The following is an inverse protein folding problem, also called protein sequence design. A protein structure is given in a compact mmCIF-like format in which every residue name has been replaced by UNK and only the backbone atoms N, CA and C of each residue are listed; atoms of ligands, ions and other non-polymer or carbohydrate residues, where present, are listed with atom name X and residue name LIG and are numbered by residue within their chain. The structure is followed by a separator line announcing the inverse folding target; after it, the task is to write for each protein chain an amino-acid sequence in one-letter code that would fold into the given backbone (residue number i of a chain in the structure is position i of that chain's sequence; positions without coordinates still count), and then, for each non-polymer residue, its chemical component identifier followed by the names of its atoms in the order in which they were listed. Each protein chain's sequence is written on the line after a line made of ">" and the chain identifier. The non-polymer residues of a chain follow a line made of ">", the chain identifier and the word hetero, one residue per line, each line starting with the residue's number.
data_IF_947838504340
#
_entry.id   IF_947838504340
#
_cell.length_a   1.000
_cell.length_b   1.000
_cell.length_c   1.000
_cell.angle_alpha   90.00
_cell.angle_beta   90.00
_cell.angle_gamma   90.00
#
_symmetry.space_group_name_H-M   'P 1'
#
loop_
_entity.id
_entity.type
_entity.pdbx_description
1 polymer ?
#
# COMPACT_ATOMS: atom_id res chain seq x y z
N UNK A 1 -7.77 19.24 20.28
CA UNK A 1 -8.65 18.51 19.68
C UNK A 1 -9.00 19.31 18.28
N UNK A 2 -8.38 18.65 17.40
CA UNK A 2 -8.11 19.41 16.03
C UNK A 2 -9.48 19.36 15.26
N UNK A 3 -9.69 20.63 14.90
CA UNK A 3 -10.88 21.14 14.55
C UNK A 3 -11.64 20.85 13.32
N UNK A 4 -12.13 19.77 12.96
CA UNK A 4 -12.55 19.15 11.55
C UNK A 4 -13.15 19.97 11.00
N UNK A 5 -13.15 19.98 9.65
CA UNK A 5 -14.50 20.94 9.25
C UNK A 5 -15.40 20.25 8.09
N UNK A 6 -16.63 20.78 7.90
CA UNK A 6 -17.52 20.15 7.20
C UNK A 6 -17.97 20.99 5.84
N UNK A 7 -17.60 20.60 4.72
CA UNK A 7 -17.89 21.11 3.13
C UNK A 7 -19.42 20.93 2.36
N UNK A 8 -19.59 21.68 1.73
CA UNK A 8 -20.12 20.82 0.23
C UNK A 8 -19.63 20.23 -0.11
N UNK A 9 -20.23 18.77 -0.57
CA UNK A 9 -20.08 18.64 -1.63
C UNK A 9 -19.45 18.84 -3.30
N UNK A 10 -20.53 19.74 -3.35
CA UNK A 10 -20.25 20.59 -4.88
C UNK A 10 -19.04 21.78 -4.06
N UNK A 11 -18.19 21.74 -2.86
CA UNK A 11 -17.19 22.64 -3.31
C UNK A 11 -16.08 21.83 -3.24
N UNK A 12 -15.41 20.27 -2.87
CA UNK A 12 -14.66 19.61 -3.42
C UNK A 12 -13.76 19.91 -4.13
N UNK A 13 -14.26 20.33 -5.79
CA UNK A 13 -13.38 20.26 -7.14
C UNK A 13 -12.63 22.00 -6.66
N UNK A 14 -12.86 22.87 -5.99
CA UNK A 14 -12.63 24.39 -5.94
C UNK A 14 -11.56 24.04 -4.63
N UNK A 15 -11.80 23.26 -3.70
CA UNK A 15 -10.81 22.95 -2.75
C UNK A 15 -9.63 22.53 -3.50
N UNK A 16 -10.04 21.29 -4.30
CA UNK A 16 -8.58 20.68 -5.37
C UNK A 16 -7.70 21.95 -5.72
N UNK A 17 -8.95 22.31 -6.43
CA UNK A 17 -8.15 23.24 -7.35
C UNK A 17 -7.01 24.18 -6.50
N UNK A 18 -7.59 24.82 -5.44
CA UNK A 18 -7.17 25.47 -4.38
C UNK A 18 -5.42 25.01 -4.18
N UNK A 19 -5.70 23.04 -3.60
CA UNK A 19 -4.86 22.53 -3.22
C UNK A 19 -3.68 22.71 -4.16
N UNK A 20 -3.92 22.56 -5.77
CA UNK A 20 -3.28 22.20 -6.67
C UNK A 20 -2.17 23.72 -7.08
N UNK A 21 -2.54 25.04 -6.44
CA UNK A 21 -1.35 26.02 -6.15
C UNK A 21 -0.22 25.45 -5.54
N UNK A 22 0.84 25.44 -6.37
CA UNK A 22 1.94 24.60 -6.57
C UNK A 22 2.49 23.06 -6.23
N UNK A 23 1.72 22.66 -6.50
CA UNK A 23 1.53 20.93 -6.29
C UNK A 23 0.81 20.42 -7.85
N UNK A 24 0.96 19.10 -8.07
CA UNK A 24 0.26 18.08 -8.74
C UNK A 24 -0.41 17.52 -7.45
N UNK A 25 -2.48 17.70 -7.97
CA UNK A 25 -3.41 16.81 -7.64
C UNK A 25 -3.86 15.44 -8.16
N UNK A 26 -3.63 14.85 -7.69
CA UNK A 26 -4.24 13.46 -8.35
C UNK A 26 -5.55 13.16 -7.71
N UNK A 27 -6.34 12.48 -8.40
CA UNK A 27 -7.40 11.80 -8.32
C UNK A 27 -8.05 10.89 -8.91
N UNK A 28 -8.56 9.69 -8.37
CA UNK A 28 -8.79 8.38 -8.75
C UNK A 28 -10.05 9.07 -9.47
N UNK A 29 -9.75 8.35 -10.79
CA UNK A 29 -11.04 8.49 -12.06
C UNK A 29 -11.15 7.37 -12.90
N UNK A 30 -12.53 6.47 -12.80
CA UNK A 30 -13.02 5.85 -13.57
C UNK A 30 -13.10 5.51 -14.81
N UNK A 31 -12.22 4.59 -15.54
CA UNK A 31 -12.94 4.40 -17.40
C UNK A 31 -13.22 2.91 -17.06
N UNK A 32 -14.51 2.95 -17.64
CA UNK A 32 -15.32 1.56 -17.60
C UNK A 32 -15.17 0.94 -16.24
N UNK A 33 -14.32 -0.77 -16.17
CA UNK A 33 -14.02 -1.58 -14.96
C UNK A 33 -13.20 -1.18 -13.97
N UNK A 34 -12.27 -0.09 -14.62
CA UNK A 34 -10.94 0.20 -13.90
C UNK A 34 -11.23 1.64 -13.38
N UNK A 35 -10.20 1.62 -12.34
CA UNK A 35 -10.28 2.69 -11.05
C UNK A 35 -8.53 3.31 -11.20
N UNK A 36 -7.74 4.23 -11.55
CA UNK A 36 -6.65 4.58 -11.39
C UNK A 36 -6.64 6.41 -11.14
N UNK A 37 -5.59 6.84 -10.64
CA UNK A 37 -4.84 8.06 -9.73
C UNK A 37 -4.88 8.62 -11.47
N UNK A 38 -5.22 9.90 -11.68
CA UNK A 38 -4.91 10.67 -12.68
C UNK A 38 -4.62 12.09 -12.15
N UNK A 39 -3.85 12.65 -13.09
CA UNK A 39 -4.14 14.33 -12.81
C UNK A 39 -5.48 15.01 -13.09
N UNK A 40 -6.00 15.76 -11.82
CA UNK A 40 -6.96 16.59 -11.48
C UNK A 40 -7.00 17.60 -12.94
N UNK A 41 -8.23 17.34 -13.42
CA UNK A 41 -8.84 18.09 -14.15
C UNK A 41 -10.44 18.93 -13.69
N UNK A 42 -10.36 20.17 -13.59
CA UNK A 42 -11.63 20.94 -12.61
C UNK A 42 -13.10 20.65 -14.27
N UNK A 43 -12.58 20.24 -14.90
CA UNK A 43 -13.20 20.36 -15.92
C UNK A 43 -13.83 19.14 -16.61
N UNK A 44 -13.14 18.33 -15.64
CA UNK A 44 -14.15 16.74 -15.46
C UNK A 44 -14.77 16.38 -14.35
N UNK A 45 -16.19 15.92 -14.14
CA UNK A 45 -16.48 15.68 -13.00
C UNK A 45 -15.84 14.63 -12.08
N UNK A 46 -15.98 14.99 -10.38
CA UNK A 46 -15.56 14.27 -9.66
C UNK A 46 -16.29 13.43 -9.04
N UNK A 47 -16.03 11.96 -8.97
CA UNK A 47 -16.74 10.96 -7.70
C UNK A 47 -16.27 10.42 -6.80
N UNK A 48 -16.51 11.04 -5.75
CA UNK A 48 -16.19 9.98 -4.82
C UNK A 48 -16.90 9.12 -4.60
N UNK A 49 -17.52 7.71 -5.45
CA UNK A 49 -17.33 6.91 -4.86
C UNK A 49 -16.96 6.23 -5.69
N UNK A 50 -16.07 5.43 -5.39
CA UNK A 50 -15.43 4.26 -5.91
C UNK A 50 -15.29 3.24 -5.21
N UNK A 51 -14.91 2.12 -5.45
CA UNK A 51 -14.10 0.84 -4.64
C UNK A 51 -12.44 1.29 -4.15
N UNK A 52 -11.67 -0.02 -4.38
CA UNK A 52 -9.70 0.20 -4.61
C UNK A 52 -9.59 0.85 -5.91
N UNK A 53 -8.94 1.32 -6.07
CA UNK A 53 -8.27 1.57 -7.62
C UNK A 53 -7.78 0.06 -8.26
N UNK A 54 -7.50 -0.18 -9.48
CA UNK A 54 -7.25 -1.02 -10.02
C UNK A 54 -5.62 -1.57 -9.11
N UNK A 55 -5.00 -0.90 -9.26
CA UNK A 55 -3.40 -0.88 -8.75
C UNK A 55 -3.39 0.17 -8.30
N UNK A 56 -2.31 -0.26 -7.14
CA UNK A 56 -2.40 0.44 -5.70
C UNK A 56 -1.38 2.13 -6.40
N UNK A 57 -1.70 3.16 -5.58
CA UNK A 57 -1.12 4.63 -5.83
C UNK A 57 0.14 4.32 -5.16
N UNK A 58 0.77 2.96 -5.01
CA UNK A 58 2.52 2.85 -4.42
C UNK A 58 3.42 3.61 -5.99
N UNK A 59 3.17 3.34 -6.79
CA UNK A 59 4.05 3.80 -7.99
C UNK A 59 4.28 5.53 -7.37
N UNK A 60 3.27 6.49 -6.99
CA UNK A 60 3.81 7.43 -6.59
C UNK A 60 5.30 7.67 -5.73
N UNK A 61 5.23 6.80 -4.61
CA UNK A 61 6.20 6.52 -3.99
C UNK A 61 7.28 6.11 -4.78
N UNK A 62 7.05 4.77 -4.99
CA UNK A 62 7.78 3.75 -5.21
C UNK A 62 7.40 3.48 -6.87
N UNK A 63 7.94 3.94 -7.86
CA UNK A 63 7.84 4.23 -9.48
C UNK A 63 7.89 2.50 -9.89
N UNK A 64 7.22 2.10 -11.12
CA UNK A 64 7.55 0.85 -11.45
C UNK A 64 9.11 1.03 -12.53
N UNK A 65 9.60 2.01 -12.95
CA UNK A 65 10.92 1.92 -13.41
C UNK A 65 11.50 3.53 -12.60
N UNK A 66 12.78 3.53 -12.31
CA UNK A 66 13.61 4.96 -11.85
C UNK A 66 15.01 4.89 -12.08
N UNK A 67 15.45 6.13 -12.44
CA UNK A 67 16.91 6.19 -12.62
C UNK A 67 17.64 6.46 -11.24
N UNK A 68 18.73 6.02 -10.93
CA UNK A 68 19.35 6.48 -9.62
C UNK A 68 20.40 6.93 -10.00
N UNK A 69 21.12 6.81 -10.73
CA UNK A 69 22.10 7.52 -11.22
C UNK A 69 22.42 7.52 -12.85
N UNK A 70 22.69 8.45 -13.24
CA UNK A 70 24.02 8.40 -14.77
C UNK A 70 25.57 8.28 -14.47
N UNK A 71 26.01 7.66 -15.43
CA UNK A 71 27.52 7.72 -15.70
C UNK A 71 28.23 7.74 -16.70
N UNK A 72 29.06 8.41 -16.89
CA UNK A 72 29.73 8.10 -18.32
C UNK A 72 30.72 6.75 -18.23
N UNK A 73 31.42 6.05 -19.23
CA UNK A 73 31.67 4.86 -19.76
C UNK A 73 33.20 5.51 -20.36
N UNK A 74 33.41 6.81 -21.19
CA UNK A 74 33.98 6.79 -22.39
C UNK A 74 34.00 8.48 -22.23
N UNK A 75 35.35 9.08 -22.53
CA UNK A 75 35.32 10.63 -22.67
C UNK A 75 35.78 11.52 -21.53
N UNK A 76 36.06 12.33 -21.42
CA UNK A 76 36.37 13.38 -20.41
C UNK A 76 35.92 13.19 -19.02
N UNK A 77 34.37 12.63 -18.94
CA UNK A 77 33.88 12.51 -17.95
C UNK A 77 33.59 11.24 -17.71
N UNK A 78 34.47 10.45 -18.39
CA UNK A 78 34.48 8.68 -17.93
C UNK A 78 34.69 8.55 -15.64
N UNK A 79 34.01 7.91 -15.47
CA UNK A 79 33.78 7.51 -14.03
C UNK A 79 33.09 8.41 -13.46
N UNK A 80 32.60 9.91 -13.41
CA UNK A 80 31.87 10.46 -13.40
C UNK A 80 30.25 9.77 -12.72
N UNK A 81 29.87 9.71 -11.59
CA UNK A 81 28.51 9.06 -11.21
C UNK A 81 27.90 10.36 -10.74
N UNK A 82 26.53 10.68 -11.26
CA UNK A 82 25.79 11.85 -10.89
C UNK A 82 24.51 10.85 -10.16
N UNK A 83 24.07 11.08 -9.16
CA UNK A 83 22.45 11.06 -8.55
C UNK A 83 21.35 12.03 -9.44
N UNK A 84 20.77 10.72 -9.89
CA UNK A 84 19.48 11.91 -10.98
C UNK A 84 18.80 12.55 -10.01
N UNK A 85 18.65 13.65 -10.61
CA UNK A 85 18.18 14.67 -9.74
C UNK A 85 16.54 14.14 -9.01
N UNK A 86 16.35 14.15 -7.88
CA UNK A 86 14.85 13.37 -7.34
C UNK A 86 14.07 15.11 -7.59
N UNK A 87 13.55 14.82 -7.96
CA UNK A 87 12.05 16.12 -9.15
C UNK A 87 11.30 16.56 -8.13
N UNK A 88 11.86 18.35 -7.80
CA UNK A 88 11.46 18.85 -6.70
C UNK A 88 9.75 18.80 -6.65
N UNK A 89 9.08 18.36 -7.44
CA UNK A 89 7.70 18.22 -7.08
C UNK A 89 6.98 17.70 -6.30
N UNK A 90 6.04 18.71 -5.75
CA UNK A 90 5.07 18.62 -4.33
C UNK A 90 3.76 17.86 -4.95
N UNK A 91 3.72 16.79 -4.65
CA UNK A 91 1.84 16.54 -4.92
C UNK A 91 0.77 15.95 -3.56
N UNK A 92 -0.14 15.72 -4.12
CA UNK A 92 -1.07 15.75 -3.37
C UNK A 92 -2.17 14.68 -3.89
N UNK A 93 -2.23 13.27 -3.56
CA UNK A 93 -2.86 11.92 -3.97
C UNK A 93 -4.68 12.68 -2.99
N UNK A 94 -5.22 12.49 -3.20
CA UNK A 94 -7.45 13.48 -2.54
C UNK A 94 -7.58 11.86 -3.24
N UNK A 95 -8.59 11.35 -2.37
CA UNK A 95 -9.04 10.28 -2.28
C UNK A 95 -8.46 8.71 -2.21
N UNK A 96 -6.99 8.70 -1.51
CA UNK A 96 -6.28 7.26 -1.01
C UNK A 96 -7.54 6.63 0.05
N UNK A 97 -7.39 5.35 -0.32
CA UNK A 97 -7.97 4.42 0.70
C UNK A 97 -7.43 3.85 1.88
N UNK A 98 -7.79 4.69 3.07
CA UNK A 98 -7.57 3.67 4.42
C UNK A 98 -6.40 2.81 4.12
N UNK A 99 -6.51 1.55 3.35
CA UNK A 99 -5.54 0.34 3.33
C UNK A 99 -4.54 0.91 2.39
N UNK A 100 -4.42 1.93 1.03
CA UNK A 100 -3.26 2.00 0.98
C UNK A 100 -2.57 2.96 1.35
N UNK A 101 -3.25 4.06 2.20
CA UNK A 101 -2.16 4.74 3.39
C UNK A 101 -1.40 4.31 4.59
N UNK A 102 -2.06 3.02 5.07
CA UNK A 102 -1.21 1.52 5.71
C UNK A 102 -0.50 1.44 5.72
N UNK A 103 -0.55 1.07 4.36
CA UNK A 103 0.47 0.38 3.29
C UNK A 103 1.58 1.15 2.95
N UNK A 104 1.35 2.55 2.81
CA UNK A 104 2.89 3.51 2.65
C UNK A 104 3.49 3.57 4.26
N UNK A 105 2.34 3.39 5.12
CA UNK A 105 3.33 3.49 6.34
C UNK A 105 4.03 2.62 7.14
N UNK A 106 3.52 1.42 6.42
CA UNK A 106 4.24 -0.15 6.56
C UNK A 106 5.39 -0.13 5.78
N UNK A 107 5.69 0.51 4.83
CA UNK A 107 6.63 0.41 3.79
C UNK A 107 7.83 1.70 4.08
N UNK A 108 6.82 2.96 5.07
CA UNK A 108 8.10 3.58 5.50
C UNK A 108 9.18 3.33 6.61
N UNK A 109 8.73 1.89 7.21
CA UNK A 109 9.33 1.15 7.65
C UNK A 109 10.29 0.47 7.38
N UNK A 110 10.26 -0.05 6.32
CA UNK A 110 10.72 -0.33 5.22
C UNK A 110 12.03 0.00 4.88
N UNK A 111 11.59 1.16 4.10
CA UNK A 111 12.78 2.03 3.24
C UNK A 111 13.42 3.20 3.87
N UNK A 112 12.81 3.69 5.36
CA UNK A 112 12.98 4.78 6.87
C UNK A 112 13.57 3.44 7.56
N UNK A 113 14.67 3.19 8.04
CA UNK A 113 15.30 2.56 9.26
C UNK A 113 15.75 3.32 10.08
N UNK A 114 16.96 4.21 9.40
CA UNK A 114 18.15 4.65 10.10
C UNK A 114 18.79 5.80 9.07
N UNK A 115 19.89 6.07 9.46
CA UNK A 115 21.11 7.81 8.58
C UNK A 115 21.69 6.51 7.70
N UNK A 116 21.66 5.24 7.76
CA UNK A 116 22.61 4.25 6.57
C UNK A 116 21.70 3.47 5.93
N UNK A 117 20.34 3.20 6.27
CA UNK A 117 19.24 2.50 5.64
C UNK A 117 18.44 2.80 5.33
N UNK A 118 18.57 4.39 5.40
CA UNK A 118 17.09 5.19 4.61
C UNK A 118 17.28 5.01 3.04
N UNK A 119 16.23 4.72 2.40
CA UNK A 119 16.11 5.13 0.80
C UNK A 119 15.93 6.10 0.35
N UNK A 120 16.64 7.20 -0.28
CA UNK A 120 16.67 8.85 -0.16
C UNK A 120 15.26 9.31 -0.78
N UNK A 121 15.18 8.29 -2.11
CA UNK A 121 14.19 8.37 -3.24
C UNK A 121 13.12 7.85 -2.76
N UNK A 122 12.80 7.10 -1.86
CA UNK A 122 11.01 7.04 -1.23
C UNK A 122 10.74 8.07 0.34
N UNK A 123 11.66 8.80 0.95
CA UNK A 123 12.14 9.32 1.55
C UNK A 123 11.56 10.55 1.07
N UNK A 124 12.30 11.14 0.29
CA UNK A 124 12.00 12.61 -0.48
C UNK A 124 10.54 12.53 -1.11
N UNK A 125 10.19 11.57 -1.57
CA UNK A 125 9.01 11.66 -2.75
C UNK A 125 7.99 11.31 -1.15
N UNK A 126 8.09 10.61 -0.05
CA UNK A 126 7.32 10.49 0.54
C UNK A 126 7.03 11.83 1.81
N UNK A 127 8.16 12.79 1.78
CA UNK A 127 7.92 14.19 2.47
C UNK A 127 7.57 14.74 1.85
N UNK A 128 7.37 15.05 -0.04
CA UNK A 128 6.57 15.90 -1.09
C UNK A 128 5.51 15.12 -1.35
N UNK A 129 4.47 14.46 -0.80
CA UNK A 129 3.66 13.99 -1.04
C UNK A 129 2.65 13.69 0.16
N UNK A 130 1.77 14.81 -0.07
CA UNK A 130 0.29 14.90 0.89
C UNK A 130 -0.61 13.71 0.66
N UNK A 131 -1.31 13.21 1.58
CA UNK A 131 -2.23 11.99 1.86
C UNK A 131 -3.65 12.58 2.18
N UNK A 132 -5.07 12.25 1.31
CA UNK A 132 -6.12 13.06 1.57
C UNK A 132 -6.91 11.91 1.47
N UNK A 133 -7.30 10.86 2.63
CA UNK A 133 -7.81 9.83 2.25
C UNK A 133 -9.03 10.29 2.20
N UNK A 134 -9.82 9.03 1.58
CA UNK A 134 -11.12 9.11 1.33
C UNK A 134 -11.83 7.97 2.16
N UNK A 135 -12.46 7.89 3.26
CA UNK A 135 -12.73 6.91 4.04
C UNK A 135 -13.55 6.16 3.46
N UNK A 136 -13.60 4.58 3.30
CA UNK A 136 -13.92 3.18 2.86
C UNK A 136 -15.31 3.07 3.28
N UNK A 137 -16.63 3.72 2.42
CA UNK A 137 -17.87 3.42 3.03
C UNK A 137 -18.38 2.44 2.25
N UNK A 138 -18.19 1.65 1.06
CA UNK A 138 -18.12 0.63 0.78
C UNK A 138 -17.27 -0.25 0.04
N UNK A 139 -16.76 -1.01 1.51
CA UNK A 139 -15.79 -2.08 0.94
C UNK A 139 -15.97 -3.02 -0.31
N UNK A 140 -15.34 -3.47 -0.74
CA UNK A 140 -15.43 -4.56 -1.97
C UNK A 140 -15.37 -6.48 -1.12
N UNK A 141 -16.18 -7.43 -1.58
CA UNK A 141 -16.21 -8.47 -0.73
C UNK A 141 -15.04 -9.32 -0.65
N UNK A 142 -13.61 -8.57 -1.36
CA UNK A 142 -12.55 -9.71 -1.06
C UNK A 142 -11.77 -8.81 0.20
N UNK A 143 -12.46 -7.84 0.88
CA UNK A 143 -11.56 -6.99 1.52
C UNK A 143 -11.42 -7.60 2.66
N UNK A 144 -10.59 -7.38 3.57
CA UNK A 144 -10.29 -7.60 4.78
C UNK A 144 -8.85 -6.98 5.96
N UNK A 145 -9.63 -6.06 5.48
CA UNK A 145 -8.36 -4.97 6.19
C UNK A 145 -8.39 -4.85 8.02
N UNK A 146 -9.38 -5.39 8.28
CA UNK A 146 -10.34 -5.13 9.60
C UNK A 146 -9.48 -6.47 10.67
N UNK A 147 -9.32 -7.68 9.60
CA UNK A 147 -8.58 -8.39 10.21
C UNK A 147 -7.10 -8.19 9.97
N UNK A 148 -6.38 -7.28 9.42
CA UNK A 148 -5.06 -6.93 9.56
C UNK A 148 -4.47 -5.67 10.13
N UNK A 149 -4.98 -5.24 11.29
CA UNK A 149 -5.16 -4.24 11.78
C UNK A 149 -5.10 -2.92 11.48
N UNK A 150 -6.26 -3.00 10.50
CA UNK A 150 -7.06 -1.78 9.89
C UNK A 150 -8.52 -1.31 9.86
N UNK A 151 -8.74 -0.70 9.39
CA UNK A 151 -9.84 -0.60 9.00
C UNK A 151 -10.51 0.45 8.02
N UNK A 152 -11.77 0.38 7.79
CA UNK A 152 -12.59 1.51 6.67
C UNK A 152 -12.09 2.60 6.86
N UNK A 153 -11.62 3.27 8.15
CA UNK A 153 -11.78 5.05 8.27
C UNK A 153 -9.90 5.04 9.25
N UNK A 154 -9.56 3.94 8.57
CA UNK A 154 -8.06 4.07 9.83
C UNK A 154 -7.50 5.55 9.02
N UNK A 155 -6.81 5.71 9.78
CA UNK A 155 -5.98 7.32 9.61
C UNK A 155 -4.55 7.21 9.45
N UNK A 156 -4.12 5.56 9.51
CA UNK A 156 -2.41 5.52 9.19
C UNK A 156 -1.99 5.80 7.95
N UNK A 157 -0.97 6.88 8.53
CA UNK A 157 0.13 7.53 6.63
C UNK A 157 -1.09 8.41 5.95
N UNK A 158 -2.18 9.01 6.78
CA UNK A 158 -2.78 9.80 5.68
C UNK A 158 -2.18 11.56 6.46
N UNK A 159 -2.68 12.66 5.93
CA UNK A 159 -2.38 13.76 6.23
C UNK A 159 -4.18 14.37 7.02
N UNK A 160 -4.58 14.19 6.35
CA UNK A 160 -6.45 14.17 6.60
C UNK A 160 -7.10 12.83 5.88
N UNK A 161 -8.20 12.80 6.85
CA UNK A 161 -9.27 11.88 6.32
C UNK A 161 -10.57 12.71 5.87
N UNK A 162 -10.89 12.20 4.60
CA UNK A 162 -12.17 12.74 4.36
C UNK A 162 -13.47 11.67 4.01
N UNK A 163 -14.50 12.10 4.99
CA UNK A 163 -15.58 11.73 4.84
C UNK A 163 -16.96 11.63 4.26
N UNK A 164 -16.99 10.98 2.82
CA UNK A 164 -18.53 11.53 2.14
C UNK A 164 -19.75 11.08 2.75
N UNK A 165 -19.76 12.43 3.46
CA UNK A 165 -21.12 12.03 3.97
C UNK A 165 -22.74 12.27 2.88
N UNK A 166 -22.66 12.38 1.75
CA UNK A 166 -23.69 12.79 0.67
C UNK A 166 -23.29 13.95 0.15
N UNK A 167 -24.18 14.99 0.55
CA UNK A 167 -24.16 16.07 0.40
C UNK A 167 -23.46 17.37 0.63
N UNK A 168 -22.31 16.74 1.94
CA UNK A 168 -21.03 17.02 2.11
C UNK A 168 -20.18 15.83 2.68
N UNK A 169 -19.31 16.81 2.88
CA UNK A 169 -17.52 16.14 3.21
C UNK A 169 -17.44 16.56 4.15
N UNK A 170 -16.75 15.56 5.14
CA UNK A 170 -15.99 15.78 6.28
C UNK A 170 -14.46 15.51 6.65
N UNK A 171 -14.26 16.70 6.62
CA UNK A 171 -12.44 16.75 6.33
C UNK A 171 -11.84 16.64 7.68
N UNK A 172 -11.21 15.55 8.13
CA UNK A 172 -10.55 15.58 9.44
C UNK A 172 -9.16 15.73 9.33
N UNK A 173 -8.53 16.55 9.64
CA UNK A 173 -7.01 16.45 9.77
C UNK A 173 -6.70 15.31 10.86
N UNK A 174 -5.13 14.65 10.34
CA UNK A 174 -4.34 13.45 11.09
C UNK A 174 -3.06 14.09 11.32
N UNK A 175 -1.84 14.99 10.54
CA UNK A 175 -0.68 15.57 11.47
C UNK A 175 -1.14 17.16 10.56
N UNK A 176 -0.06 17.62 11.20
CA UNK A 176 0.64 19.08 11.06
C UNK A 176 0.21 19.77 9.89
N UNK A 177 0.49 18.86 8.78
CA UNK A 177 0.51 19.13 7.35
C UNK A 177 -0.93 18.90 7.19
N UNK A 178 -1.67 18.36 7.74
CA UNK A 178 -2.67 18.16 7.18
C UNK A 178 -3.78 19.03 7.73
N UNK A 179 -2.98 19.85 9.10
CA UNK A 179 -4.26 20.90 9.52
C UNK A 179 -4.10 22.38 8.42
N UNK A 180 -2.22 22.39 8.31
CA UNK A 180 -2.14 23.05 6.86
C UNK A 180 -2.94 23.22 5.96
N UNK A 181 -3.20 22.12 5.70
CA UNK A 181 -3.80 21.95 4.14
C UNK A 181 -5.67 21.98 4.60
N UNK A 182 -5.79 21.97 5.60
CA UNK A 182 -7.89 22.23 6.17
C UNK A 182 -7.72 23.51 6.03
N UNK A 183 -6.27 24.52 6.59
CA UNK A 183 -6.69 25.50 6.37
C UNK A 183 -6.72 26.60 5.02
N UNK A 184 -6.04 26.11 3.90
CA UNK A 184 -5.94 26.24 2.32
C UNK A 184 -7.64 25.67 2.44
N UNK A 185 -8.23 24.97 2.56
CA UNK A 185 -9.52 24.55 1.79
C UNK A 185 -10.37 25.50 2.28
N UNK A 186 -10.14 25.58 3.67
CA UNK A 186 -10.97 26.65 4.51
C UNK A 186 -11.45 28.18 3.86
N UNK A 187 -10.34 28.54 3.77
CA UNK A 187 -9.53 29.83 2.28
C UNK A 187 -10.46 29.58 1.26
N UNK A 188 -10.19 28.62 1.02
CA UNK A 188 -11.18 28.38 -0.97
C UNK A 188 -12.14 28.07 -0.67
N UNK A 189 -13.24 27.61 0.43
CA UNK A 189 -14.61 27.07 0.52
C UNK A 189 -15.06 27.80 2.09
N UNK A 190 -16.54 27.70 1.92
CA UNK A 190 -16.60 27.98 3.26
C UNK A 190 -16.31 26.29 4.32
N UNK A 191 -16.05 26.22 4.87
CA UNK A 191 -15.89 25.22 5.76
C UNK A 191 -17.04 25.64 7.22
N UNK A 192 -17.43 24.68 7.56
CA UNK A 192 -18.35 25.10 8.67
C UNK A 192 -17.58 23.69 10.04
N UNK A 193 -17.29 24.45 11.34
CA UNK A 193 -16.89 23.69 12.31
C UNK A 193 -17.20 22.54 12.56
N UNK A 194 -16.95 21.06 12.69
CA UNK A 194 -17.75 20.16 12.96
C UNK A 194 -18.01 20.07 15.09
N UNK A 195 -18.54 21.15 15.01
CA UNK A 195 -18.98 20.94 16.68
C UNK A 195 -20.34 21.38 16.84
N UNK A 196 -20.84 21.92 18.08
CA UNK A 196 -22.03 22.06 18.09
C UNK A 196 -23.08 20.59 17.65
N UNK A 197 -24.40 20.88 17.32
CA UNK A 197 -25.60 19.99 16.97
C UNK A 197 -25.34 19.65 15.56
N UNK A 198 -25.25 20.62 14.32
CA UNK A 198 -24.36 20.00 13.22
C UNK A 198 -22.92 18.93 13.28
N UNK A 199 -22.27 19.44 14.23
CA UNK A 199 -20.79 18.70 14.30
C UNK A 199 -21.06 17.47 14.50
N UNK A 200 -21.98 17.11 15.64
CA UNK A 200 -22.26 15.70 16.31
C UNK A 200 -22.93 15.47 15.49
N UNK A 201 -23.84 15.65 14.52
CA UNK A 201 -24.64 15.18 13.27
C UNK A 201 -24.29 14.20 12.39
N UNK A 202 -22.57 14.65 11.67
CA UNK A 202 -21.75 14.91 10.70
C UNK A 202 -20.70 13.38 10.93
N UNK A 203 -20.44 13.94 12.60
CA UNK A 203 -19.95 12.77 13.11
C UNK A 203 -20.61 11.17 13.51
N UNK A 204 -21.98 11.79 13.63
CA UNK A 204 -22.06 10.56 13.85
C UNK A 204 -22.50 9.93 12.94
N UNK A 205 -22.69 10.48 11.59
CA UNK A 205 -23.09 10.38 10.00
C UNK A 205 -21.88 9.35 9.66
N UNK A 206 -20.55 10.10 9.87
CA UNK A 206 -19.99 9.12 9.71
C UNK A 206 -19.20 8.29 10.65
N UNK A 207 -19.56 7.69 11.44
CA UNK A 207 -19.58 6.72 12.54
C UNK A 207 -20.29 5.53 12.01
N UNK A 208 -21.46 6.17 11.40
CA UNK A 208 -23.04 4.97 11.10
C UNK A 208 -21.96 4.32 9.57
N UNK A 209 -22.03 5.47 9.12
CA UNK A 209 -21.00 4.73 7.89
C UNK A 209 -19.64 3.89 7.98
N UNK A 210 -19.13 4.17 9.04
CA UNK A 210 -17.88 3.10 9.45
C UNK A 210 -18.26 1.84 10.02
N UNK A 211 -19.30 1.56 11.00
CA UNK A 211 -19.80 1.00 11.50
C UNK A 211 -20.60 -0.16 9.99
N UNK A 212 -21.21 0.64 8.89
CA UNK A 212 -21.85 -0.12 8.30
C UNK A 212 -20.55 -1.16 7.53
N UNK A 213 -19.94 -0.11 6.90
CA UNK A 213 -18.77 -0.85 6.36
C UNK A 213 -18.23 -2.11 7.01
N UNK A 214 -17.92 -1.72 8.12
CA UNK A 214 -17.44 -2.85 9.05
C UNK A 214 -18.31 -4.49 9.07
N UNK A 215 -19.24 -3.91 9.08
CA UNK A 215 -20.74 -4.67 9.37
C UNK A 215 -20.43 -5.65 8.03
N UNK A 216 -19.92 -5.00 6.72
CA UNK A 216 -20.46 -5.71 5.46
C UNK A 216 -18.95 -6.80 5.28
N UNK A 217 -17.66 -6.64 5.82
CA UNK A 217 -16.68 -7.30 6.05
C UNK A 217 -17.01 -8.45 7.13
N UNK A 218 -17.47 -7.69 8.64
CA UNK A 218 -17.89 -8.90 9.05
C UNK A 218 -18.49 -9.92 8.54
N UNK A 219 -19.75 -9.83 7.61
CA UNK A 219 -20.08 -11.20 7.37
C UNK A 219 -19.86 -11.76 5.77
N UNK A 220 -18.54 -11.49 5.30
CA UNK A 220 -17.75 -12.10 4.72
C UNK A 220 -17.33 -13.60 4.94
N UNK A 221 -17.41 -14.38 4.88
CA UNK A 221 -17.04 -16.01 5.14
C UNK A 221 -15.65 -16.00 5.30
N UNK A 222 -14.85 -15.26 4.75
CA UNK A 222 -13.52 -15.01 5.14
C UNK A 222 -12.72 -14.61 5.83
N UNK A 223 -13.77 -13.54 6.35
CA UNK A 223 -12.87 -12.66 7.31
C UNK A 223 -12.98 -12.74 8.83
N UNK A 224 -14.28 -13.13 9.44
CA UNK A 224 -14.57 -13.59 10.76
C UNK A 224 -13.35 -14.92 11.44
N UNK A 225 -12.30 -14.94 12.69
CA UNK A 225 -11.71 -15.78 12.77
C UNK A 225 -10.28 -15.92 11.95
N UNK A 226 -10.39 -14.94 11.40
CA UNK A 226 -8.79 -14.72 10.50
C UNK A 226 -7.88 -14.08 10.91
N UNK A 227 -7.10 -14.91 11.41
CA UNK A 227 -5.89 -14.61 12.61
C UNK A 227 -4.32 -15.07 12.24
N UNK A 228 -3.30 -14.35 12.75
CA UNK A 228 -1.67 -14.32 12.62
C UNK A 228 -1.46 -15.55 13.58
N UNK A 229 -2.30 -15.50 14.97
CA UNK A 229 -1.94 -15.68 16.13
C UNK A 229 -1.19 -17.39 16.22
N UNK A 230 -1.36 -18.53 15.78
CA UNK A 230 -0.52 -19.69 15.60
C UNK A 230 0.61 -19.82 14.80
N UNK A 231 0.63 -18.92 13.32
CA UNK A 231 1.67 -18.61 12.78
C UNK A 231 2.95 -17.52 13.23
N UNK A 232 2.47 -16.93 14.24
CA UNK A 232 3.70 -15.92 14.93
C UNK A 232 4.31 -16.85 15.93
N UNK A 233 3.33 -17.41 16.68
CA UNK A 233 4.10 -18.28 17.62
C UNK A 233 4.77 -19.41 17.43
N UNK A 234 4.72 -20.02 16.38
CA UNK A 234 6.11 -20.96 15.42
C UNK A 234 6.81 -20.68 14.81
N UNK A 235 8.17 -21.04 14.94
CA UNK A 235 9.33 -20.87 14.53
C UNK A 235 9.21 -20.91 13.10
N UNK A 236 10.37 -20.03 12.44
CA UNK A 236 10.18 -19.89 10.88
C UNK A 236 10.46 -21.07 9.91
N UNK A 237 11.31 -22.07 10.84
CA UNK A 237 11.28 -23.13 10.16
C UNK A 237 10.36 -24.02 10.02
N UNK A 238 9.69 -24.28 11.18
CA UNK A 238 7.94 -24.74 11.08
C UNK A 238 7.08 -24.42 10.31
N UNK A 239 6.95 -22.89 9.85
CA UNK A 239 6.06 -22.53 9.16
C UNK A 239 6.64 -22.70 7.58
N UNK A 240 7.54 -22.64 7.32
CA UNK A 240 8.43 -22.69 5.91
C UNK A 240 8.20 -24.29 5.81
N UNK A 241 8.19 -25.57 6.66
CA UNK A 241 8.21 -26.79 6.49
C UNK A 241 6.79 -26.90 6.27
N UNK A 242 5.58 -26.09 6.53
CA UNK A 242 4.44 -26.71 6.07
C UNK A 242 4.18 -27.55 5.35
N UNK A 243 3.62 -28.57 4.95
CA UNK A 243 2.64 -29.63 3.84
C UNK A 243 2.09 -28.96 2.92
N UNK A 244 1.41 -27.94 3.44
CA UNK A 244 0.18 -26.86 3.11
C UNK A 244 0.65 -26.03 1.49
N UNK A 245 2.16 -25.92 1.19
CA UNK A 245 2.46 -25.36 -0.26
C UNK A 245 2.61 -26.08 -1.62
N UNK A 246 2.83 -26.88 -1.62
CA UNK A 246 2.54 -27.77 -2.49
C UNK A 246 0.95 -27.60 -3.12
N UNK A 247 -0.01 -28.18 -2.04
CA UNK A 247 -1.58 -27.78 -3.04
C UNK A 247 -1.97 -26.41 -3.02
N UNK A 248 -1.22 -25.36 -2.41
CA UNK A 248 -1.51 -23.89 -2.63
C UNK A 248 -0.83 -23.05 -3.96
N UNK A 249 0.24 -24.39 -4.43
CA UNK A 249 1.23 -23.60 -5.26
C UNK A 249 0.24 -24.54 -7.15
N UNK A 250 -0.43 -25.65 -6.32
CA UNK A 250 -0.80 -25.92 -7.51
C UNK A 250 -1.32 -25.53 -8.58
N UNK A 251 -2.46 -24.44 -8.60
CA UNK A 251 -2.78 -23.72 -9.43
C UNK A 251 -2.19 -22.70 -10.07
N UNK A 252 -1.49 -22.23 -8.78
CA UNK A 252 -0.58 -21.10 -9.39
C UNK A 252 0.02 -20.20 -10.71
N UNK A 253 -0.31 -19.58 -11.65
CA UNK A 253 0.53 -19.28 -13.19
C UNK A 253 1.77 -19.06 -12.60
N UNK A 254 2.18 -18.25 -11.70
CA UNK A 254 3.50 -17.15 -11.28
C UNK A 254 3.24 -16.08 -11.85
N UNK A 255 2.16 -15.59 -12.67
CA UNK A 255 1.61 -14.45 -13.60
C UNK A 255 2.59 -12.87 -12.19
N UNK A 256 2.61 -12.64 -11.21
CA UNK A 256 2.97 -11.54 -10.55
C UNK A 256 2.04 -10.72 -10.47
N UNK A 257 0.91 -10.66 -10.87
CA UNK A 257 -0.35 -9.91 -10.62
C UNK A 257 -0.69 -10.02 -9.27
N UNK A 258 -0.53 -10.59 -8.64
CA UNK A 258 -1.01 -10.15 -6.70
C UNK A 258 0.60 -9.86 -6.10
N UNK A 259 1.61 -9.36 -6.92
CA UNK A 259 2.70 -8.99 -6.15
C UNK A 259 2.68 -7.25 -6.41
N UNK A 260 2.42 -7.22 -8.26
CA UNK A 260 2.40 -5.96 -8.69
C UNK A 260 1.18 -4.76 -8.56
N UNK A 261 0.13 -5.67 -8.14
CA UNK A 261 -0.98 -4.64 -7.70
C UNK A 261 -1.07 -4.97 -6.11
N UNK A 262 -0.22 -5.22 -5.39
CA UNK A 262 -0.51 -5.35 -3.93
C UNK A 262 0.31 -3.95 -3.51
N UNK A 263 -0.35 -3.28 -2.55
CA UNK A 263 -0.13 -1.89 -2.23
C UNK A 263 2.11 -2.04 -1.33
N UNK A 264 1.67 -3.01 -0.69
CA UNK A 264 2.92 -3.37 0.39
C UNK A 264 3.92 -4.31 -0.33
N UNK A 265 3.69 -4.70 -1.41
CA UNK A 265 4.88 -5.68 -2.52
C UNK A 265 6.14 -4.34 -2.77
N UNK A 266 7.54 -4.49 -2.22
CA UNK A 266 8.62 -3.97 -2.94
C UNK A 266 9.64 -4.75 -3.43
N UNK A 267 9.56 -5.57 -4.06
CA UNK A 267 10.69 -6.58 -4.82
C UNK A 267 11.09 -5.56 -5.85
N UNK A 268 12.79 -5.43 -6.08
CA UNK A 268 12.79 -4.45 -7.40
C UNK A 268 14.03 -5.21 -7.85
N UNK A 269 14.58 -4.91 -8.86
CA UNK A 269 16.03 -5.45 -8.91
C UNK A 269 16.63 -3.89 -9.71
N UNK A 270 18.05 -4.00 -10.10
CA UNK A 270 18.79 -2.87 -10.16
C UNK A 270 19.74 -3.22 -10.87
N UNK A 271 19.87 -2.63 -12.24
CA UNK A 271 20.84 -3.01 -13.28
C UNK A 271 21.52 -1.93 -13.90
N UNK A 272 22.16 -2.20 -14.24
CA UNK A 272 22.98 -0.89 -15.27
C UNK A 272 22.63 -1.20 -16.92
N UNK A 273 22.22 -0.03 -17.36
CA UNK A 273 22.27 0.22 -18.95
C UNK A 273 23.19 1.31 -19.46
N UNK A 274 23.84 0.72 -20.37
CA UNK A 274 24.75 1.17 -21.37
C UNK A 274 24.50 1.66 -22.83
N UNK A 275 24.50 2.80 -23.11
CA UNK A 275 24.37 3.46 -24.48
C UNK A 275 25.72 4.02 -25.00
N UNK A 276 26.51 3.70 -26.24
CA UNK A 276 27.24 4.75 -26.56
C UNK A 276 28.84 5.10 -25.31
N UNK A 277 28.55 5.69 -25.06
CA UNK A 277 29.45 6.25 -23.58
C UNK A 277 28.75 6.67 -22.73
N UNK A 278 27.73 6.35 -22.92
CA UNK A 278 27.23 6.98 -21.13
C UNK A 278 26.15 5.54 -20.43
N UNK A 279 26.00 5.95 -19.99
CA UNK A 279 25.11 4.60 -18.54
C UNK A 279 24.28 5.48 -17.94
N UNK A 280 23.21 4.34 -16.83
CA UNK A 280 23.02 4.73 -16.09
C UNK A 280 22.41 3.84 -15.42
N UNK A 281 22.20 3.37 -13.88
CA UNK A 281 21.50 2.55 -13.22
C UNK A 281 19.97 2.69 -12.77
N UNK A 282 19.03 1.55 -12.91
CA UNK A 282 18.35 1.77 -12.45
C UNK A 282 17.18 0.79 -11.37
N UNK A 283 16.03 1.26 -10.60
CA UNK A 283 15.53 0.44 -10.46
C UNK A 283 14.37 0.06 -11.30
N UNK A 284 13.88 -1.11 -11.40
CA UNK A 284 12.52 -1.80 -11.69
C UNK A 284 11.89 -2.67 -11.12
N UNK A 285 10.91 -2.59 -10.69
CA UNK A 285 9.93 -3.47 -10.05
C UNK A 285 9.83 -4.64 -10.50
N UNK A 286 10.03 -5.75 -9.70
CA UNK A 286 10.39 -7.12 -9.54
C UNK A 286 9.26 -7.79 -8.84
N UNK A 287 9.34 -9.40 -8.86
CA UNK A 287 8.48 -10.54 -8.54
C UNK A 287 9.14 -11.39 -7.77
N UNK A 288 9.15 -11.84 -6.73
CA UNK A 288 9.35 -13.00 -5.83
C UNK A 288 8.39 -14.29 -6.56
N UNK A 289 7.64 -13.90 -7.76
CA UNK A 289 6.59 -14.88 -8.16
C UNK A 289 7.80 -15.40 -9.46
N UNK A 290 8.53 -14.31 -9.97
CA UNK A 290 9.49 -14.79 -11.54
C UNK A 290 10.53 -15.74 -10.84
N UNK A 291 11.22 -16.38 -11.51
CA UNK A 291 11.80 -17.65 -11.68
C UNK A 291 13.49 -16.51 -11.60
N UNK A 292 13.64 -15.49 -12.65
CA UNK A 292 15.06 -14.46 -12.50
C UNK A 292 14.96 -13.83 -10.82
N UNK A 293 14.46 -13.69 -10.59
CA UNK A 293 14.08 -12.62 -9.12
C UNK A 293 15.30 -13.41 -8.37
N UNK A 294 15.71 -14.36 -8.28
CA UNK A 294 16.43 -15.32 -7.04
C UNK A 294 17.34 -16.15 -8.13
N UNK A 295 17.58 -15.88 -9.35
CA UNK A 295 18.51 -16.74 -9.62
C UNK A 295 19.52 -16.15 -9.73
N UNK A 296 21.02 -16.82 -9.62
CA UNK A 296 22.44 -16.07 -9.47
C UNK A 296 22.90 -16.27 -10.67
N UNK A 297 23.78 -15.25 -10.39
CA UNK A 297 25.09 -15.62 -12.08
C UNK A 297 25.89 -17.44 -11.94
N UNK A 298 25.81 -17.95 -11.26
CA UNK A 298 26.55 -19.29 -10.96
C UNK A 298 25.35 -20.49 -11.41
N UNK A 299 24.04 -19.96 -11.77
CA UNK A 299 22.86 -20.42 -12.52
C UNK A 299 22.37 -21.30 -10.90
N UNK A 300 22.89 -21.22 -9.73
CA UNK A 300 22.29 -21.20 -8.51
C UNK A 300 21.14 -20.82 -8.37
N UNK A 301 19.89 -21.25 -7.82
CA UNK A 301 18.39 -20.66 -7.95
C UNK A 301 17.95 -21.32 -6.33
N UNK A 302 17.99 -20.34 -5.63
CA UNK A 302 17.31 -20.91 -4.03
C UNK A 302 15.64 -21.11 -4.03
N UNK A 303 14.86 -20.84 -5.43
CA UNK A 303 13.36 -20.83 -5.43
C UNK A 303 12.93 -21.30 -6.66
N UNK A 304 13.88 -22.77 -6.87
CA UNK A 304 13.91 -22.95 -8.43
C UNK A 304 12.13 -23.29 -9.17
N UNK A 305 11.31 -23.82 -7.48
CA UNK A 305 9.84 -24.44 -8.72
C UNK A 305 8.75 -23.33 -8.07
N UNK A 306 8.05 -23.13 -8.77
CA UNK A 306 6.99 -22.54 -8.06
C UNK A 306 6.50 -22.53 -6.97
N UNK A 307 6.73 -23.95 -5.89
CA UNK A 307 6.19 -24.06 -4.96
C UNK A 307 6.91 -23.02 -3.98
N UNK A 308 8.48 -23.02 -4.00
CA UNK A 308 9.32 -22.17 -3.10
C UNK A 308 8.98 -20.78 -3.46
N UNK A 309 8.09 -20.36 -4.57
CA UNK A 309 7.75 -18.94 -4.85
C UNK A 309 7.36 -18.67 -3.73
N UNK A 310 5.86 -19.34 -4.19
CA UNK A 310 4.59 -19.09 -3.68
C UNK A 310 4.53 -19.00 -1.80
N UNK A 311 5.67 -20.12 -1.21
CA UNK A 311 5.91 -20.26 -0.42
C UNK A 311 6.18 -19.03 0.12
N UNK A 312 7.24 -18.58 -0.43
CA UNK A 312 8.50 -17.35 -0.44
C UNK A 312 7.22 -16.55 -0.14
N UNK A 313 5.95 -15.87 -1.34
CA UNK A 313 5.17 -14.93 -0.92
C UNK A 313 4.58 -14.54 0.21
N UNK A 314 3.86 -15.97 0.70
CA UNK A 314 3.16 -15.74 1.90
C UNK A 314 4.06 -15.92 3.14
N UNK A 315 4.64 -16.47 3.68
CA UNK A 315 6.09 -16.17 4.45
C UNK A 315 6.32 -15.05 4.57
N UNK A 316 7.32 -13.92 3.18
CA UNK A 316 6.95 -13.22 3.43
C UNK A 316 6.63 -11.89 4.37
N UNK A 317 4.92 -11.95 3.74
CA UNK A 317 3.53 -11.32 4.54
C UNK A 317 3.13 -11.65 5.94
N UNK A 318 3.35 -13.11 5.86
CA UNK A 318 2.62 -13.27 7.38
C UNK A 318 3.79 -13.98 8.48
N UNK A 319 5.13 -14.54 8.07
CA UNK A 319 6.08 -14.57 8.96
C UNK A 319 7.64 -13.17 8.79
N UNK A 320 8.26 -13.39 7.54
CA UNK A 320 9.35 -12.23 7.74
C UNK A 320 8.85 -11.19 8.44
N UNK A 321 7.96 -10.43 7.40
CA UNK A 321 7.54 -9.11 7.97
C UNK A 321 6.83 -8.88 9.32
N UNK A 322 6.20 -9.31 10.14
CA UNK A 322 6.21 -9.20 11.15
C UNK A 322 7.16 -9.62 12.20
N UNK A 323 7.86 -10.55 11.89
CA UNK A 323 9.01 -10.42 12.69
C UNK A 323 10.21 -9.26 12.36
N UNK A 324 10.46 -8.67 11.65
CA UNK A 324 11.23 -7.69 11.14
C UNK A 324 10.59 -6.27 11.64
N UNK A 325 9.08 -6.04 11.47
CA UNK A 325 8.17 -4.90 11.59
C UNK A 325 7.67 -4.80 12.82
N UNK A 326 8.10 -5.45 13.90
CA UNK A 326 6.99 -5.53 15.75
C UNK A 326 5.73 -6.11 15.36
N UNK A 327 5.34 -7.45 14.37
CA UNK A 327 4.66 -8.31 14.77
C UNK A 327 3.53 -7.62 13.72
N UNK A 328 3.95 -6.61 13.14
CA UNK A 328 3.06 -6.36 11.96
C UNK A 328 3.04 -6.84 11.11
N UNK A 329 1.89 -7.76 10.09
CA UNK A 329 1.50 -8.09 9.16
C UNK A 329 2.03 -7.62 7.56
N UNK A 330 2.83 -8.03 7.03
CA UNK A 330 2.90 -7.39 5.30
C UNK A 330 1.73 -7.21 4.50
N UNK A 331 0.86 -7.10 5.07
CA UNK A 331 -0.60 -6.97 4.28
C UNK A 331 -1.75 -6.13 4.92
N UNK A 332 -2.50 -5.49 4.34
CA UNK A 332 -3.31 -4.43 4.95
C UNK A 332 -4.48 -4.98 4.47
N UNK A 333 -4.72 -5.68 3.75
CA UNK A 333 -6.43 -6.30 4.01
C UNK A 333 -6.87 -6.00 2.29
N UNK A 334 -6.17 -5.17 1.63
CA UNK A 334 -6.85 -4.48 0.51
C UNK A 334 -8.09 -5.31 -1.04
N UNK A 335 -7.58 -6.90 -0.18
CA UNK A 335 -8.46 -7.66 -1.38
C UNK A 335 -7.93 -7.65 -2.97
N UNK A 336 -7.08 -6.74 -3.62
CA UNK A 336 -6.42 -6.50 -5.01
C UNK A 336 -6.28 -8.12 -5.37
N UNK A 337 -5.20 -8.37 -4.52
CA UNK A 337 -4.58 -9.84 -5.01
C UNK A 337 -5.30 -11.06 -5.32
N UNK A 338 -6.82 -10.63 -4.30
CA UNK A 338 -7.92 -11.43 -4.66
C UNK A 338 -8.36 -11.61 -5.56
N UNK A 339 -8.95 -10.57 -6.15
CA UNK A 339 -10.01 -9.97 -6.97
C UNK A 339 -9.15 -10.07 -8.46
N UNK A 340 -7.99 -10.11 -8.35
CA UNK A 340 -7.11 -9.95 -9.65
C UNK A 340 -6.36 -11.47 -10.02
N UNK A 341 -6.67 -12.54 -9.38
CA UNK A 341 -6.12 -13.73 -9.13
C UNK A 341 -6.63 -14.40 -10.56
N UNK A 342 -5.83 -14.92 -11.36
CA UNK A 342 -6.45 -15.50 -12.54
C UNK A 342 -6.81 -16.97 -12.48
N UNK A 343 -6.16 -17.32 -11.23
CA UNK A 343 -6.29 -19.14 -10.75
C UNK A 343 -7.11 -18.99 -9.77
N UNK A 344 -7.49 -17.71 -8.95
CA UNK A 344 -8.90 -17.74 -7.80
C UNK A 344 -8.20 -18.04 -6.46
N UNK A 345 -6.47 -17.89 -6.71
CA UNK A 345 -5.96 -17.96 -4.86
C UNK A 345 -6.35 -16.68 -4.37
N UNK A 346 -6.98 -17.36 -3.25
CA UNK A 346 -7.46 -16.61 -2.20
C UNK A 346 -6.66 -16.51 -0.98
N UNK A 347 -5.72 -15.21 -0.71
CA UNK A 347 -4.74 -14.82 0.43
C UNK A 347 -5.77 -15.04 2.20
N UNK A 348 -6.93 -15.25 1.62
CA UNK A 348 -7.16 -15.50 3.34
C UNK A 348 -7.52 -16.74 3.59
N UNK A 349 -7.71 -17.62 2.50
CA UNK A 349 -8.01 -18.85 2.54
C UNK A 349 -6.59 -19.49 2.71
N UNK A 350 -5.32 -19.17 2.33
CA UNK A 350 -3.75 -19.33 2.64
C UNK A 350 -3.74 -19.02 3.69
N UNK A 351 -4.03 -17.77 4.56
CA UNK A 351 -3.96 -17.56 5.52
C UNK A 351 -4.20 -18.37 7.33
N UNK A 352 -5.65 -18.74 6.24
CA UNK A 352 -6.32 -19.71 7.63
C UNK A 352 -5.90 -21.09 7.70
N UNK A 353 -5.36 -21.33 5.82
CA UNK A 353 -4.81 -22.34 6.35
C UNK A 353 -3.48 -23.18 7.35
N UNK A 354 -2.61 -21.72 6.49
CA UNK A 354 -1.45 -21.80 7.76
C UNK A 354 -1.64 -21.77 8.76
N UNK A 355 -2.73 -20.53 9.12
CA UNK A 355 -2.73 -20.64 10.96
C UNK A 355 -3.27 -22.02 11.67
N UNK A 356 -3.76 -23.12 10.76
CA UNK A 356 -4.30 -24.06 11.01
C UNK A 356 -3.66 -25.05 11.17
N UNK A 357 -2.39 -25.16 9.99
CA UNK A 357 -1.60 -26.11 10.17
C UNK A 357 -0.68 -25.67 11.06
N UNK A 358 -0.20 -24.72 11.79
CA UNK A 358 0.64 -24.28 12.60
C UNK A 358 -0.25 -24.37 14.22
N UNK A 359 -1.41 -24.61 14.19
CA UNK A 359 -1.90 -25.11 15.33
C UNK A 359 -1.42 -26.61 15.78
N UNK A 360 -1.78 -27.53 14.52
CA UNK A 360 -1.35 -29.09 14.68
C UNK A 360 -0.10 -29.50 14.45
N UNK A 361 0.46 -28.98 14.16
CA UNK A 361 2.58 -28.96 13.34
C UNK A 361 2.78 -29.21 15.09
N UNK A 362 3.25 -30.51 15.29
CA UNK A 362 4.09 -31.02 16.45
C UNK A 362 4.90 -29.66 17.28
N UNK A 363 5.00 -29.37 18.01
CA UNK A 363 6.22 -28.54 18.58
C UNK A 363 7.56 -28.81 18.12
N UNK A 364 8.32 -27.98 17.56
CA UNK A 364 9.31 -28.38 17.14
C UNK A 364 10.11 -28.35 17.89
N UNK A 365 10.94 -29.42 18.03
CA UNK A 365 12.39 -29.44 18.74
C UNK A 365 13.22 -28.41 18.75
N UNK A 366 13.51 -27.65 20.06
CA UNK A 366 13.93 -27.04 20.64
C UNK A 366 15.08 -26.25 19.89
N UNK A 367 15.17 -25.94 18.50
CA UNK A 367 15.89 -25.05 17.40
C UNK A 367 16.13 -23.74 17.72
N UNK A 368 16.88 -23.09 18.47
CA UNK A 368 17.10 -21.33 18.79
C UNK A 368 16.63 -21.07 17.38
N UNK A 369 15.51 -19.99 16.39
CA UNK A 369 15.98 -19.39 15.30
C UNK A 369 17.04 -18.39 14.99
N UNK A 370 18.66 -19.22 15.49
CA UNK A 370 19.73 -18.20 14.60
C UNK A 370 19.40 -17.97 13.43
N UNK A 371 19.61 -16.65 12.94
CA UNK A 371 19.99 -16.16 12.21
C UNK A 371 20.29 -17.05 10.77
N UNK A 372 19.44 -17.22 9.99
CA UNK A 372 19.95 -17.19 8.40
C UNK A 372 19.96 -16.47 7.66
N UNK A 373 21.31 -16.14 8.00
CA UNK A 373 22.00 -14.70 6.80
C UNK A 373 21.40 -15.05 5.54
#
# INVERSE_FOLDING_TARGET
>A
MDEALIFSRLDVPRILTAWGAGRAVYIPETAGAQTAFALFNPERGLSLHFGNTTLSPKSFLFPQTECLLRFATRGPEAGLCQTEPLGAQKRLLFGVRPCDAAAFALLDRVFVQDDRSTDPFWALRRERTLLVGLACNSPDETCFCTAMDGGPHNTAGLDILACDLGDEVLLRPVTDRGRALLAEAAQAATGVPARGERGGAALGQAETRRMGAEAVMARSPFVPGLTLEAVSRRSQRTVHALGIWPRIAETCLNCGVCTFTCPTCHCFDIQDETKGGSGRRVRNWDTCMSWLFTAHASGHNPRPTKVERVRQRFMHKFKYMPMNLGGRPGCVGCGRCVRQCPANIDIREVLRAMDMACRIAPPSSLIPDEAVS
#
